data_IF_589630684233
#
_entry.id   IF_589630684233
#
_cell.length_a   1.000
_cell.length_b   1.000
_cell.length_c   1.000
_cell.angle_alpha   90.00
_cell.angle_beta   90.00
_cell.angle_gamma   90.00
#
_symmetry.space_group_name_H-M   'P 1'
#
loop_
_entity.id
_entity.type
_entity.pdbx_description
1 polymer ?
#
# COMPACT_ATOMS: atom_id res chain seq x y z
N UNK A 1 3.97 -3.72 -28.83
CA UNK A 1 5.24 -4.65 -28.60
C UNK A 1 5.05 -5.65 -27.93
N UNK A 2 4.88 -7.01 -28.12
CA UNK A 2 4.44 -7.76 -26.80
C UNK A 2 5.81 -8.27 -26.52
N UNK A 3 5.58 -8.77 -24.96
CA UNK A 3 6.64 -8.95 -24.33
C UNK A 3 6.39 -10.09 -23.60
N UNK A 4 6.90 -11.14 -23.78
CA UNK A 4 6.68 -13.13 -22.81
C UNK A 4 7.87 -12.98 -21.94
N UNK A 5 7.35 -13.19 -20.72
CA UNK A 5 8.25 -13.99 -19.72
C UNK A 5 8.46 -15.60 -19.91
N UNK A 6 10.10 -15.73 -19.73
CA UNK A 6 10.62 -17.05 -19.87
C UNK A 6 9.86 -17.80 -18.52
N UNK A 7 9.16 -19.13 -18.47
CA UNK A 7 9.16 -19.29 -16.97
C UNK A 7 9.87 -20.59 -16.94
N UNK A 8 10.33 -20.54 -15.54
CA UNK A 8 11.45 -21.66 -14.75
C UNK A 8 10.87 -21.95 -13.55
N UNK A 9 11.15 -23.04 -13.00
CA UNK A 9 10.82 -23.18 -11.52
C UNK A 9 12.02 -22.90 -10.51
N UNK A 10 13.16 -22.36 -11.09
CA UNK A 10 14.35 -21.87 -10.18
C UNK A 10 14.12 -20.83 -9.60
N UNK A 11 13.98 -20.60 -8.64
CA UNK A 11 13.88 -18.77 -8.15
C UNK A 11 14.93 -17.71 -8.73
N UNK A 12 15.86 -18.03 -8.59
CA UNK A 12 17.16 -17.28 -8.74
C UNK A 12 17.17 -17.04 -9.81
N UNK A 13 17.18 -18.03 -11.00
CA UNK A 13 16.73 -17.28 -12.68
C UNK A 13 15.03 -17.15 -12.63
N UNK A 14 14.65 -16.99 -11.87
CA UNK A 14 13.12 -15.92 -12.30
C UNK A 14 13.76 -15.04 -11.72
N UNK A 15 13.95 -14.29 -10.60
CA UNK A 15 14.41 -12.87 -10.34
C UNK A 15 15.10 -12.27 -11.26
N UNK A 16 16.47 -13.34 -11.93
CA UNK A 16 16.95 -12.58 -12.95
C UNK A 16 16.11 -12.11 -14.02
N UNK A 17 15.05 -13.25 -14.82
CA UNK A 17 14.45 -13.02 -15.87
C UNK A 17 13.16 -11.72 -15.69
N UNK A 18 12.80 -11.56 -14.17
CA UNK A 18 11.77 -11.25 -14.02
C UNK A 18 12.24 -9.63 -13.89
N UNK A 19 13.32 -9.28 -14.09
CA UNK A 19 14.11 -8.25 -14.06
C UNK A 19 14.55 -7.31 -15.25
N UNK A 20 14.74 -8.33 -15.77
CA UNK A 20 15.02 -7.90 -17.42
C UNK A 20 13.54 -8.07 -18.28
N UNK A 21 12.51 -8.42 -17.66
CA UNK A 21 11.33 -8.35 -18.12
C UNK A 21 10.47 -7.26 -18.08
N UNK A 22 10.76 -6.72 -16.17
CA UNK A 22 10.17 -5.36 -16.14
C UNK A 22 11.13 -4.08 -16.87
N UNK A 23 12.26 -4.21 -16.72
CA UNK A 23 13.19 -3.17 -17.89
C UNK A 23 12.98 -3.20 -19.02
N UNK A 24 12.55 -4.13 -19.91
CA UNK A 24 12.57 -4.36 -21.33
C UNK A 24 10.85 -3.23 -21.37
N UNK A 25 10.13 -3.67 -20.21
CA UNK A 25 8.76 -3.36 -20.99
C UNK A 25 8.66 -1.87 -20.09
N UNK A 26 9.27 -1.45 -19.67
CA UNK A 26 9.54 -0.07 -19.10
C UNK A 26 10.43 0.95 -20.07
N UNK A 27 11.68 0.43 -20.47
CA UNK A 27 12.02 1.04 -21.66
C UNK A 27 11.30 1.42 -23.19
N UNK A 28 10.62 0.26 -23.11
CA UNK A 28 9.50 0.44 -23.86
C UNK A 28 8.95 1.09 -24.53
N UNK A 29 8.52 1.05 -23.46
CA UNK A 29 6.81 2.05 -22.44
C UNK A 29 7.86 3.64 -22.52
N UNK A 30 9.02 4.19 -22.19
CA UNK A 30 9.25 5.37 -22.36
C UNK A 30 9.69 5.72 -23.37
N UNK A 31 10.54 4.68 -24.60
CA UNK A 31 10.75 5.35 -25.88
C UNK A 31 9.37 5.53 -26.86
N UNK A 32 8.22 5.02 -26.37
CA UNK A 32 6.72 5.58 -27.33
C UNK A 32 6.36 6.47 -26.41
N UNK A 33 6.93 6.89 -24.89
CA UNK A 33 6.16 7.82 -24.66
C UNK A 33 4.59 7.25 -24.22
N UNK A 34 4.57 5.72 -23.92
CA UNK A 34 3.83 5.25 -23.12
C UNK A 34 3.76 5.46 -21.64
N UNK A 35 2.47 5.81 -20.65
CA UNK A 35 2.63 5.94 -19.19
C UNK A 35 3.39 4.42 -18.70
N UNK A 36 3.70 4.70 -17.69
CA UNK A 36 4.76 3.71 -16.82
C UNK A 36 3.31 3.04 -16.10
N UNK A 37 2.11 2.87 -16.31
CA UNK A 37 1.09 2.08 -15.35
C UNK A 37 0.56 0.82 -16.22
N UNK A 38 0.35 -0.01 -15.23
CA UNK A 38 0.05 -1.66 -15.75
C UNK A 38 -1.82 -1.81 -15.86
N UNK A 39 -2.24 -1.80 -16.47
CA UNK A 39 -4.12 -2.15 -17.23
C UNK A 39 -4.80 -1.09 -16.80
N UNK A 40 -4.57 -0.12 -17.02
CA UNK A 40 -5.20 1.25 -16.85
C UNK A 40 -6.46 0.68 -18.02
N UNK A 41 -7.83 1.33 -17.78
CA UNK A 41 -9.06 1.81 -18.59
C UNK A 41 -8.65 1.36 -19.76
N UNK A 42 -9.91 0.62 -21.06
CA UNK A 42 -9.24 0.86 -21.94
C UNK A 42 -8.95 2.30 -22.65
N UNK A 43 -9.65 3.33 -22.21
CA UNK A 43 -9.65 4.71 -23.17
C UNK A 43 -8.44 5.27 -22.27
N UNK A 44 -7.67 4.90 -21.68
CA UNK A 44 -6.42 5.44 -20.80
C UNK A 44 -5.18 4.31 -21.43
N UNK A 45 -3.58 5.27 -21.65
CA UNK A 45 -2.68 4.53 -22.52
C UNK A 45 -1.95 3.70 -20.98
N UNK A 46 -1.32 3.07 -21.05
CA UNK A 46 -0.33 2.13 -20.49
C UNK A 46 0.43 1.00 -20.68
N UNK A 47 1.19 0.04 -20.42
CA UNK A 47 1.26 -1.15 -20.28
C UNK A 47 -0.01 -1.84 -20.34
N UNK A 48 -0.27 -2.92 -20.90
CA UNK A 48 -1.70 -4.10 -20.75
C UNK A 48 -0.70 -5.40 -21.28
N UNK A 49 -1.13 -6.15 -19.41
CA UNK A 49 -1.08 -6.99 -19.41
C UNK A 49 -2.23 -8.49 -20.26
N UNK A 50 -1.36 -9.71 -21.11
CA UNK A 50 -2.42 -10.51 -21.93
C UNK A 50 -3.65 -10.80 -21.64
N UNK A 51 -4.07 -10.69 -20.43
CA UNK A 51 -4.88 -10.69 -19.41
C UNK A 51 -6.17 -9.56 -20.16
N UNK A 52 -5.53 -8.65 -19.29
CA UNK A 52 -6.31 -7.47 -19.94
C UNK A 52 -6.78 -6.86 -20.93
N UNK A 53 -5.41 -7.28 -21.88
CA UNK A 53 -6.16 -7.76 -23.71
C UNK A 53 -7.56 -8.73 -24.51
N UNK A 54 -7.07 -9.89 -23.48
CA UNK A 54 -8.31 -10.66 -23.07
C UNK A 54 -9.84 -10.28 -23.32
N UNK A 55 -9.44 -9.45 -21.70
CA UNK A 55 -10.63 -9.35 -21.06
C UNK A 55 -10.89 -8.05 -21.92
N UNK A 56 -10.62 -6.98 -22.39
CA UNK A 56 -10.96 -5.79 -22.78
C UNK A 56 -10.94 -5.49 -24.73
N UNK A 57 -10.23 -6.67 -25.45
CA UNK A 57 -10.37 -6.63 -26.17
C UNK A 57 -10.64 -7.66 -27.18
N UNK A 58 -9.43 -9.48 -27.18
CA UNK A 58 -9.71 -10.53 -27.92
C UNK A 58 -8.61 -10.89 -26.96
N UNK A 59 -9.16 -12.68 -27.18
CA UNK A 59 -7.87 -13.82 -26.75
C UNK A 59 -8.35 -14.60 -25.65
N UNK A 60 -7.54 -15.55 -25.52
CA UNK A 60 -7.70 -16.28 -24.63
C UNK A 60 -6.25 -16.44 -23.47
N UNK A 61 -5.68 -15.04 -23.59
CA UNK A 61 -4.29 -15.77 -22.16
C UNK A 61 -4.38 -14.96 -21.23
N UNK A 62 -3.93 -15.67 -20.30
CA UNK A 62 -4.55 -15.04 -18.89
C UNK A 62 -3.51 -15.07 -18.35
N UNK A 63 -1.92 -14.96 -18.88
CA UNK A 63 -0.62 -13.96 -18.38
C UNK A 63 -0.89 -13.15 -17.88
N UNK A 64 0.26 -12.34 -17.27
CA UNK A 64 1.42 -13.04 -16.64
C UNK A 64 1.02 -13.82 -14.98
N UNK A 65 -0.56 -13.16 -14.36
CA UNK A 65 -0.58 -13.11 -13.39
C UNK A 65 -0.52 -14.42 -12.24
N UNK A 66 -0.83 -15.74 -13.30
CA UNK A 66 -0.85 -16.94 -12.26
C UNK A 66 0.46 -17.58 -12.17
N UNK A 67 1.21 -17.49 -13.37
CA UNK A 67 2.70 -17.90 -12.80
C UNK A 67 3.48 -16.81 -12.11
N UNK A 68 3.36 -15.18 -12.08
CA UNK A 68 3.86 -14.53 -11.31
C UNK A 68 3.70 -14.82 -9.84
N UNK A 69 2.42 -14.88 -9.62
CA UNK A 69 1.80 -14.84 -8.28
C UNK A 69 2.49 -16.54 -7.67
N UNK A 70 2.58 -17.81 -8.13
CA UNK A 70 3.37 -18.91 -8.26
C UNK A 70 4.49 -18.87 -7.50
N UNK A 71 5.15 -17.45 -8.37
CA UNK A 71 6.66 -16.72 -8.03
C UNK A 71 6.90 -15.88 -6.87
N UNK A 72 5.63 -16.07 -6.39
CA UNK A 72 5.80 -14.37 -5.52
C UNK A 72 5.83 -13.03 -5.73
N UNK A 73 5.41 -13.12 -7.18
CA UNK A 73 5.08 -11.38 -7.51
C UNK A 73 3.43 -11.45 -7.58
N UNK A 74 3.20 -10.37 -6.96
CA UNK A 74 1.63 -9.82 -7.07
C UNK A 74 1.63 -9.09 -8.15
N UNK A 75 0.37 -8.68 -8.99
CA UNK A 75 -0.06 -7.89 -9.55
C UNK A 75 0.39 -6.47 -9.36
N UNK A 76 0.11 -5.75 -8.03
CA UNK A 76 0.75 -4.50 -7.22
C UNK A 76 1.97 -4.72 -7.09
N UNK A 77 2.79 -5.39 -6.78
CA UNK A 77 4.06 -5.40 -7.57
C UNK A 77 4.78 -5.26 -8.69
N UNK A 78 3.82 -6.20 -9.45
CA UNK A 78 4.38 -5.84 -11.19
C UNK A 78 3.87 -4.38 -11.37
N UNK A 79 2.93 -3.53 -10.80
CA UNK A 79 2.67 -2.48 -11.33
C UNK A 79 3.67 -1.20 -10.50
N UNK A 80 3.92 -1.60 -9.73
CA UNK A 80 4.96 -0.60 -8.79
C UNK A 80 6.58 -0.73 -9.39
N UNK A 81 7.05 -2.12 -9.98
CA UNK A 81 8.02 -2.51 -10.50
C UNK A 81 8.62 -1.73 -12.07
N UNK A 82 6.84 -1.33 -12.41
CA UNK A 82 6.75 -1.03 -13.65
C UNK A 82 6.89 0.08 -14.04
N UNK A 83 6.29 0.99 -12.62
CA UNK A 83 6.53 2.34 -12.61
C UNK A 83 8.21 3.16 -12.31
N UNK A 84 8.64 2.23 -11.51
CA UNK A 84 9.44 2.75 -10.44
C UNK A 84 10.90 2.22 -11.19
N UNK A 85 11.18 1.04 -11.32
CA UNK A 85 12.17 0.28 -12.20
C UNK A 85 12.73 -0.59 -11.03
N UNK A 86 14.11 -0.95 -11.27
CA UNK A 86 15.19 -1.39 -9.93
C UNK A 86 16.10 -0.88 -10.04
N UNK A 87 16.30 -0.11 -9.10
CA UNK A 87 17.47 0.78 -8.88
C UNK A 87 18.89 0.10 -8.29
N UNK A 88 20.01 0.06 -8.44
CA UNK A 88 20.98 -0.71 -8.58
C UNK A 88 21.61 -1.54 -6.96
N UNK A 89 21.29 -0.19 -5.90
CA UNK A 89 20.82 -0.53 -4.42
C UNK A 89 20.15 -1.38 -4.25
N UNK A 90 19.77 -2.25 -4.42
CA UNK A 90 19.27 -3.67 -3.68
C UNK A 90 20.16 -4.32 -2.53
N UNK A 91 20.27 -4.03 -1.43
CA UNK A 91 20.62 -5.10 -0.80
C UNK A 91 19.69 -6.45 -0.70
N UNK A 92 20.48 -7.04 -1.27
CA UNK A 92 20.41 -8.64 -1.16
C UNK A 92 20.31 -8.56 0.08
N UNK A 93 19.35 -8.40 1.30
CA UNK A 93 18.99 -9.12 2.58
C UNK A 93 17.30 -9.26 2.92
N UNK A 94 16.81 -10.09 3.10
CA UNK A 94 15.64 -9.92 3.30
C UNK A 94 14.92 -9.16 4.84
N UNK A 95 15.39 -8.30 5.23
CA UNK A 95 15.10 -7.93 6.10
C UNK A 95 14.68 -6.51 6.21
N UNK A 96 15.17 -5.58 5.46
CA UNK A 96 14.94 -3.93 5.30
C UNK A 96 13.75 -3.14 3.94
N UNK A 97 13.45 -4.60 3.42
CA UNK A 97 12.07 -3.82 2.00
C UNK A 97 10.78 -3.15 3.13
N UNK A 98 10.44 -1.91 2.38
CA UNK A 98 9.26 -1.32 3.10
C UNK A 98 7.99 -2.53 2.70
N UNK A 99 6.99 -3.29 3.48
CA UNK A 99 6.21 -4.05 2.84
C UNK A 99 5.37 -3.43 2.43
N UNK A 100 5.21 -2.59 1.19
CA UNK A 100 4.21 -2.36 0.49
C UNK A 100 3.50 -3.58 0.37
N UNK A 101 2.91 -4.04 0.56
CA UNK A 101 1.49 -5.84 0.65
C UNK A 101 0.03 -4.88 0.55
N UNK A 102 -0.39 -4.08 0.22
CA UNK A 102 -1.65 -3.48 -0.17
C UNK A 102 -2.49 -4.92 0.61
N UNK A 103 -2.47 -5.69 -0.32
CA UNK A 103 -3.32 -7.25 -0.08
C UNK A 103 -3.54 -7.96 1.60
N UNK A 104 -2.09 -7.63 2.07
CA UNK A 104 -1.94 -8.21 3.47
C UNK A 104 -2.52 -7.04 4.30
N UNK A 105 -2.66 -5.95 4.34
CA UNK A 105 -3.15 -4.96 5.04
C UNK A 105 -4.81 -5.23 5.02
N UNK A 106 -5.04 -5.72 4.07
CA UNK A 106 -6.68 -6.03 4.04
C UNK A 106 -6.77 -7.39 4.37
N UNK A 107 -6.33 -8.35 4.95
CA UNK A 107 -5.85 -9.75 5.07
C UNK A 107 -5.94 -9.53 7.06
N UNK A 108 -5.65 -8.50 7.47
CA UNK A 108 -5.42 -8.16 9.08
C UNK A 108 -6.98 -8.36 9.55
N UNK A 109 -7.44 -9.39 10.46
CA UNK A 109 -8.31 -9.26 11.38
C UNK A 109 -8.14 -8.09 12.28
N UNK A 110 -9.33 -6.58 12.32
CA UNK A 110 -9.50 -5.41 13.36
C UNK A 110 -9.02 -6.32 15.08
N UNK A 111 -8.35 -5.86 15.44
CA UNK A 111 -8.19 -6.01 16.73
C UNK A 111 -9.36 -5.75 17.76
N UNK A 112 -10.18 -6.42 18.68
CA UNK A 112 -10.83 -5.30 19.28
C UNK A 112 -10.50 -5.10 20.84
N UNK A 113 -10.38 -4.38 21.07
CA UNK A 113 -9.74 -3.84 22.50
C UNK A 113 -10.53 -3.54 24.16
N UNK A 114 -12.02 -2.78 23.93
CA UNK A 114 -13.46 -2.98 24.63
C UNK A 114 -14.19 -3.46 23.75
N UNK A 115 -14.55 -3.91 23.33
CA UNK A 115 -15.66 -3.96 22.41
C UNK A 115 -16.30 -3.10 22.03
N UNK A 116 -15.46 -1.47 21.47
CA UNK A 116 -16.32 -0.32 21.28
C UNK A 116 -14.67 0.36 19.97
N UNK A 117 -13.71 -0.69 19.65
CA UNK A 117 -12.57 0.29 19.28
C UNK A 117 -12.14 -0.93 18.17
N UNK A 118 -12.64 -0.71 17.35
CA UNK A 118 -11.92 -1.18 16.16
C UNK A 118 -11.30 -0.59 14.93
N UNK A 119 -10.49 -1.43 13.88
CA UNK A 119 -9.81 -0.29 13.28
C UNK A 119 -9.06 -1.17 12.26
N UNK A 120 -8.68 -0.85 10.98
CA UNK A 120 -7.88 -1.46 9.83
C UNK A 120 -7.22 -0.39 9.06
N UNK A 121 -6.12 -1.02 8.94
CA UNK A 121 -5.36 0.15 7.65
C UNK A 121 -5.45 -0.75 6.25
N UNK A 122 -6.21 -0.08 4.91
CA UNK A 122 -6.54 -0.30 3.77
C UNK A 122 -5.10 -0.11 3.22
N UNK A 123 -4.41 0.86 3.45
CA UNK A 123 -3.70 1.30 2.51
C UNK A 123 -2.22 2.12 3.53
N UNK A 124 -1.35 1.34 3.43
CA UNK A 124 0.03 2.20 4.16
C UNK A 124 1.29 2.22 3.22
N UNK A 125 1.43 3.05 2.82
CA UNK A 125 2.59 3.16 1.66
C UNK A 125 3.20 4.71 0.83
N UNK A 126 4.16 4.50 0.28
CA UNK A 126 4.47 5.69 -0.59
C UNK A 126 3.75 5.81 -1.91
N UNK A 127 2.83 6.99 -2.50
CA UNK A 127 2.56 6.85 -3.69
C UNK A 127 3.01 7.80 -4.79
N UNK A 128 2.96 9.04 -4.23
CA UNK A 128 4.46 9.69 -4.84
C UNK A 128 4.93 10.90 -4.08
N UNK A 129 6.37 11.47 -5.23
CA UNK A 129 7.43 12.55 -3.64
C UNK A 129 7.14 12.45 -2.62
N UNK A 130 7.69 11.40 -2.03
CA UNK A 130 7.61 11.27 -0.73
C UNK A 130 6.45 11.21 0.02
N UNK A 131 5.55 11.11 -0.26
CA UNK A 131 3.90 11.69 0.42
C UNK A 131 4.01 9.62 0.32
N UNK A 132 3.57 9.53 2.20
CA UNK A 132 3.36 8.51 2.80
C UNK A 132 1.71 8.16 2.51
N UNK A 133 0.71 7.58 2.21
CA UNK A 133 -0.52 7.56 2.59
C UNK A 133 -0.81 6.13 3.30
N UNK A 134 -1.59 6.88 3.87
CA UNK A 134 -2.70 6.08 5.19
C UNK A 134 -3.82 6.13 4.92
N UNK A 135 -4.80 4.66 4.69
CA UNK A 135 -6.21 4.93 4.28
C UNK A 135 -6.67 3.48 4.97
N UNK A 136 -7.78 3.73 5.68
CA UNK A 136 -8.48 2.93 6.17
C UNK A 136 -9.71 3.26 6.97
N UNK A 137 -10.40 2.54 8.50
CA UNK A 137 -11.09 3.12 8.88
C UNK A 137 -11.23 2.40 10.81
N UNK A 138 -11.58 3.63 11.37
CA UNK A 138 -11.70 3.20 12.67
C UNK A 138 -12.83 3.35 13.56
N UNK A 139 -13.41 2.68 14.35
CA UNK A 139 -14.90 3.05 14.88
C UNK A 139 -14.65 2.65 16.66
N UNK A 140 -14.65 4.24 16.97
CA UNK A 140 -14.61 4.15 18.22
C UNK A 140 -15.18 5.49 18.87
N UNK A 141 -15.57 5.57 20.02
CA UNK A 141 -16.65 6.46 20.92
C UNK A 141 -16.32 7.70 21.18
N UNK A 142 -15.96 8.76 20.05
CA UNK A 142 -14.96 9.87 20.10
C UNK A 142 -15.11 10.60 19.10
N UNK A 143 -14.76 12.09 19.16
CA UNK A 143 -15.30 13.10 18.36
C UNK A 143 -14.46 13.43 17.56
N UNK A 144 -13.53 13.18 17.47
CA UNK A 144 -12.15 13.44 16.25
C UNK A 144 -11.50 12.18 16.31
N UNK A 145 -11.26 11.95 15.31
CA UNK A 145 -10.44 11.06 14.51
C UNK A 145 -8.98 11.51 14.36
N UNK A 146 -7.70 10.75 14.55
CA UNK A 146 -6.64 11.18 13.97
C UNK A 146 -5.31 10.23 14.28
N UNK A 147 -4.81 10.17 12.51
CA UNK A 147 -4.00 9.25 12.55
C UNK A 147 -2.53 9.74 12.76
N UNK A 148 -1.50 8.94 13.37
CA UNK A 148 -0.77 9.11 13.24
C UNK A 148 0.78 8.27 13.05
N UNK A 149 2.05 8.28 12.53
CA UNK A 149 2.97 8.05 11.93
C UNK A 149 3.90 7.61 13.63
N UNK A 150 4.22 6.62 13.80
CA UNK A 150 4.94 6.30 15.00
C UNK A 150 6.00 5.65 14.86
N UNK A 151 7.40 6.24 15.38
CA UNK A 151 8.25 5.21 15.34
C UNK A 151 8.28 3.58 16.10
N UNK A 152 8.47 2.68 15.04
CA UNK A 152 8.69 1.71 15.49
C UNK A 152 9.37 0.97 16.69
N UNK A 153 10.34 1.67 16.83
CA UNK A 153 11.50 1.25 17.87
C UNK A 153 11.17 1.60 19.23
N UNK A 154 10.79 3.11 18.68
CA UNK A 154 10.51 3.78 20.24
C UNK A 154 8.89 3.95 20.84
N UNK A 155 8.56 4.25 20.13
CA UNK A 155 6.94 3.56 20.56
C UNK A 155 6.43 6.02 20.32
N UNK A 156 7.74 6.59 19.69
CA UNK A 156 7.44 7.73 20.17
C UNK A 156 6.59 8.25 18.83
N UNK A 157 5.41 9.15 18.76
CA UNK A 157 5.41 10.04 17.81
C UNK A 157 6.14 10.61 16.73
N UNK A 158 6.26 10.59 15.61
CA UNK A 158 6.95 11.37 14.49
C UNK A 158 5.65 12.53 13.58
N UNK A 159 4.27 12.13 13.61
CA UNK A 159 3.32 12.92 12.97
C UNK A 159 2.06 12.38 13.32
N UNK A 160 1.67 13.63 13.19
CA UNK A 160 -0.17 13.28 13.18
C UNK A 160 -1.16 14.24 11.92
N UNK A 161 -2.33 14.11 11.76
CA UNK A 161 -2.97 14.40 11.44
C UNK A 161 -4.53 14.38 11.07
N UNK A 162 -4.64 15.09 11.39
CA UNK A 162 -6.26 14.77 11.83
C UNK A 162 -7.17 14.18 10.70
N UNK A 163 -8.13 13.38 10.79
CA UNK A 163 -8.82 12.60 9.77
C UNK A 163 -10.28 13.11 9.50
N UNK A 164 -10.35 13.76 8.37
CA UNK A 164 -12.11 14.50 8.32
C UNK A 164 -13.40 13.57 8.36
N UNK A 165 -12.83 12.21 8.24
CA UNK A 165 -14.14 10.53 8.52
C UNK A 165 -14.36 10.88 6.66
N UNK A 166 -14.55 9.60 6.13
CA UNK A 166 -14.89 9.48 4.80
C UNK A 166 -16.41 8.23 5.43
N UNK A 167 -17.23 8.38 4.44
CA UNK A 167 -18.28 7.42 4.63
C UNK A 167 -18.46 5.83 4.36
N UNK A 168 -18.01 5.18 4.79
CA UNK A 168 -17.72 3.23 4.62
C UNK A 168 -19.14 2.63 4.83
N UNK A 169 -19.61 2.25 3.85
CA UNK A 169 -21.12 1.66 3.81
C UNK A 169 -20.57 0.17 4.14
N UNK A 170 -19.30 -0.15 3.41
CA UNK A 170 -19.18 -1.66 3.74
C UNK A 170 -18.74 -2.08 5.30
N UNK A 171 -18.01 -1.33 6.09
CA UNK A 171 -17.94 -0.88 7.43
C UNK A 171 -19.17 -1.25 8.42
N UNK A 172 -19.99 0.50 7.86
CA UNK A 172 -20.77 0.55 8.49
C UNK A 172 -21.94 -0.67 8.45
N UNK A 173 -22.26 -1.37 7.65
CA UNK A 173 -23.11 -2.63 7.88
C UNK A 173 -22.75 -3.86 8.37
N UNK A 174 -21.18 -4.13 8.17
CA UNK A 174 -20.41 -5.03 9.11
C UNK A 174 -20.22 -5.08 10.47
N UNK A 175 -20.48 -3.87 10.62
CA UNK A 175 -19.82 -3.29 12.22
C UNK A 175 -21.55 -3.09 13.03
N UNK A 176 -22.07 -3.25 12.18
CA UNK A 176 -23.36 -2.34 12.90
C UNK A 176 -23.23 -0.94 13.33
N UNK A 177 -22.39 -0.13 12.82
CA UNK A 177 -22.25 1.47 12.99
C UNK A 177 -22.87 2.32 12.03
N UNK A 178 -22.45 4.02 12.44
CA UNK A 178 -23.06 4.64 11.19
C UNK A 178 -22.37 5.97 11.68
N UNK A 179 -22.17 6.74 10.10
CA UNK A 179 -21.19 7.86 10.22
C UNK A 179 -20.01 7.69 9.74
N UNK A 180 -18.80 8.45 9.40
CA UNK A 180 -18.06 8.58 8.78
C UNK A 180 -16.81 7.77 9.66
N UNK A 181 -16.69 6.76 9.47
CA UNK A 181 -16.18 5.86 10.08
C UNK A 181 -14.30 5.38 9.36
N UNK A 182 -14.28 6.19 8.02
CA UNK A 182 -13.00 5.63 6.84
C UNK A 182 -12.19 6.96 6.91
N UNK A 183 -10.95 7.14 6.91
CA UNK A 183 -9.79 7.92 6.64
C UNK A 183 -8.88 7.59 5.32
N UNK A 184 -8.27 9.04 5.11
CA UNK A 184 -7.38 9.10 4.06
C UNK A 184 -6.32 10.09 4.19
N UNK A 185 -5.55 9.62 4.43
CA UNK A 185 -4.61 10.80 5.01
C UNK A 185 -2.92 10.46 4.22
N UNK A 186 -2.58 11.86 4.07
CA UNK A 186 -1.19 12.05 3.80
C UNK A 186 -0.01 12.63 4.46
N UNK A 187 1.35 12.31 4.53
CA UNK A 187 2.57 12.19 5.07
C UNK A 187 3.59 13.03 4.24
N UNK A 188 4.27 14.03 5.12
CA UNK A 188 5.63 13.82 4.10
C UNK A 188 6.40 13.05 4.75
N UNK A 189 7.48 12.29 4.09
CA UNK A 189 8.15 11.27 4.67
C UNK A 189 9.89 12.10 4.97
N UNK A 190 9.78 12.95 4.23
CA UNK A 190 10.99 13.75 4.20
C UNK A 190 11.09 14.39 5.81
N UNK A 191 10.11 14.46 6.96
CA UNK A 191 10.13 14.92 7.64
C UNK A 191 10.46 13.79 8.79
N UNK A 192 10.79 12.50 8.37
CA UNK A 192 11.18 11.54 9.41
C UNK A 192 12.09 10.49 9.20
N UNK A 193 13.20 10.57 7.72
CA UNK A 193 14.05 9.58 7.21
C UNK A 193 15.40 8.76 8.40
N UNK A 194 15.27 8.09 7.36
CA UNK A 194 16.03 6.69 8.50
C UNK A 194 15.37 6.07 9.39
N UNK A 195 13.63 5.86 9.41
CA UNK A 195 13.11 5.96 10.83
C UNK A 195 12.09 4.09 10.03
N UNK A 196 12.43 3.11 11.19
CA UNK A 196 11.17 2.31 10.85
C UNK A 196 9.60 2.98 11.48
N UNK A 197 8.66 2.83 10.87
CA UNK A 197 7.46 3.57 11.28
C UNK A 197 6.27 2.64 10.91
N UNK A 198 5.20 3.00 11.89
CA UNK A 198 3.68 2.05 11.90
C UNK A 198 2.92 3.10 11.95
N UNK A 199 1.30 2.81 11.81
CA UNK A 199 0.08 3.77 12.31
C UNK A 199 -0.81 3.55 13.39
N UNK A 200 -0.72 4.74 14.16
CA UNK A 200 -1.73 4.59 15.07
C UNK A 200 -2.45 5.19 15.26
N UNK A 201 -4.17 4.88 15.26
CA UNK A 201 -5.26 5.65 14.57
C UNK A 201 -5.63 6.11 16.16
N UNK A 202 -6.15 7.15 16.77
CA UNK A 202 -6.62 7.22 17.70
C UNK A 202 -8.15 8.60 17.56
N UNK A 203 -9.11 7.66 18.29
CA UNK A 203 -10.07 8.75 18.78
C UNK A 203 -10.20 9.09 19.92
N UNK A 204 -10.37 10.38 19.45
CA UNK A 204 -10.48 11.61 21.22
C UNK A 204 -11.31 12.53 21.40
N UNK A 205 -11.59 13.29 22.39
CA UNK A 205 -12.58 13.91 22.44
C UNK A 205 -11.65 15.55 22.89
N UNK A 206 -10.55 15.77 22.30
CA UNK A 206 -9.45 16.85 22.79
C UNK A 206 -9.16 16.97 20.84
N UNK A 207 -9.72 18.52 20.61
CA UNK A 207 -9.58 18.70 19.09
C UNK A 207 -8.45 18.87 18.52
N UNK A 208 -7.17 19.05 19.39
CA UNK A 208 -5.59 19.14 18.68
C UNK A 208 -5.06 17.35 18.84
N UNK A 209 -5.83 16.19 19.40
CA UNK A 209 -5.65 14.96 19.04
C UNK A 209 -4.79 14.63 20.54
N UNK A 210 -4.61 14.99 21.20
CA UNK A 210 -4.52 14.68 22.44
C UNK A 210 -5.17 13.70 22.91
N UNK A 211 -5.02 13.40 24.48
CA UNK A 211 -5.77 12.52 24.98
C UNK A 211 -6.68 13.24 26.43
N UNK A 212 -7.27 14.42 26.47
CA UNK A 212 -7.78 15.07 27.06
C UNK A 212 -9.25 14.48 27.24
N UNK A 213 -9.79 14.84 27.92
CA UNK A 213 -11.36 14.43 27.56
C UNK A 213 -11.87 13.11 27.41
N UNK A 214 -10.92 11.97 27.15
CA UNK A 214 -10.85 10.47 27.20
C UNK A 214 -10.21 10.39 25.42
N UNK A 215 -9.32 9.33 25.26
CA UNK A 215 -9.27 8.64 23.95
C UNK A 215 -9.26 7.78 23.99
N UNK A 216 -9.08 6.34 22.68
CA UNK A 216 -8.82 5.16 22.41
C UNK A 216 -8.05 5.61 21.74
N UNK A 217 -7.04 4.50 21.54
CA UNK A 217 -5.90 4.77 20.55
C UNK A 217 -5.69 3.14 20.16
N UNK A 218 -5.14 2.62 18.74
CA UNK A 218 -5.07 1.75 18.02
C UNK A 218 -4.04 1.17 17.16
N UNK A 219 -2.83 0.90 18.01
CA UNK A 219 -1.69 0.43 17.55
C UNK A 219 -1.60 -0.37 16.51
N UNK A 220 -1.27 -0.28 15.34
CA UNK A 220 -1.20 -1.61 14.72
C UNK A 220 0.34 -1.97 14.15
N UNK A 221 1.45 -2.47 15.19
CA UNK A 221 2.30 -2.61 14.68
C UNK A 221 2.58 -4.01 13.40
N UNK A 222 1.64 -4.54 12.69
CA UNK A 222 1.81 -5.67 11.87
C UNK A 222 2.26 -5.16 10.74
N UNK A 223 2.21 -4.15 10.54
CA UNK A 223 2.48 -3.44 9.55
C UNK A 223 3.44 -2.13 9.94
N UNK A 224 4.56 -2.30 9.12
CA UNK A 224 5.55 -1.12 9.35
C UNK A 224 6.07 -0.97 7.88
N UNK A 225 6.59 0.51 7.91
CA UNK A 225 7.31 0.83 6.78
C UNK A 225 9.02 0.89 6.90
N UNK A 226 9.82 1.08 6.23
CA UNK A 226 11.23 1.50 6.69
C UNK A 226 11.35 2.62 5.58
N UNK A 227 11.78 4.28 6.12
CA UNK A 227 11.64 5.19 5.36
C UNK A 227 13.06 5.35 4.96
N UNK A 228 13.54 5.38 3.85
CA UNK A 228 14.89 5.76 3.48
C UNK A 228 15.56 7.12 3.99
N UNK A 229 16.75 6.84 4.37
CA UNK A 229 17.70 7.63 4.13
C UNK A 229 17.71 8.56 3.01
N UNK A 230 17.17 10.00 3.20
CA UNK A 230 17.69 10.26 1.66
C UNK A 230 18.56 11.67 2.41
#
# INVERSE_FOLDING_TARGET
MQIELQHTHDKETFEKNYKVYVELARDSAMKYGIPLTLDTPYNQPGIKSHLWVTQNIWGDHTDPYGYLSEMGVSKEKLAYDLAHGFTDENPTTSEDKPVIDPTRAGAANPTLTDGTNYAHIDQFGEIENANLHVAGWHIANYKYEYIFIMDYNTGKELARVRADGIYRPDVNQAYNTSGNVGYHVSFNMRNFPNKKVYVMMRATNDPEGNTKGGAQDFHDKRWYLNIPKR
#
